data_IF_837665190643
#
_entry.id   IF_837665190643
#
_cell.length_a   1.000
_cell.length_b   1.000
_cell.length_c   1.000
_cell.angle_alpha   90.00
_cell.angle_beta   90.00
_cell.angle_gamma   90.00
#
_symmetry.space_group_name_H-M   'P 1'
#
loop_
_entity.id
_entity.type
_entity.pdbx_description
1 polymer ?
#
# COMPACT_ATOMS: atom_id res chain seq x y z
N UNK A 1 -20.36 14.48 -26.65
CA UNK A 1 -19.42 12.99 -26.84
C UNK A 1 -18.10 13.78 -27.90
N UNK A 2 -17.13 13.69 -26.92
CA UNK A 2 -15.62 13.25 -27.77
C UNK A 2 -15.57 12.50 -28.64
N UNK A 3 -15.30 13.13 -29.99
CA UNK A 3 -15.08 12.66 -30.95
C UNK A 3 -13.75 11.59 -30.85
N UNK A 4 -13.57 10.48 -30.46
CA UNK A 4 -12.31 9.63 -30.60
C UNK A 4 -11.66 9.51 -31.76
N UNK A 5 -10.29 10.35 -32.05
CA UNK A 5 -9.39 10.16 -33.09
C UNK A 5 -8.98 9.20 -33.22
N UNK A 6 -9.38 7.92 -33.87
CA UNK A 6 -8.64 6.87 -34.35
C UNK A 6 -7.19 6.66 -34.48
N UNK A 7 -6.56 7.91 -35.19
CA UNK A 7 -5.32 7.73 -35.51
C UNK A 7 -4.07 8.09 -34.22
N UNK A 8 -5.11 9.31 -33.28
CA UNK A 8 -4.28 9.67 -31.66
C UNK A 8 -4.18 8.02 -30.77
N UNK A 9 -5.39 7.30 -31.23
CA UNK A 9 -5.15 5.89 -30.25
C UNK A 9 -4.33 4.86 -30.80
N UNK A 10 -3.74 4.59 -31.91
CA UNK A 10 -3.09 4.20 -32.71
C UNK A 10 -2.08 4.23 -32.31
N UNK A 11 -1.65 5.78 -32.64
CA UNK A 11 -0.13 6.26 -32.23
C UNK A 11 0.34 6.32 -30.68
N UNK A 12 -0.77 6.42 -29.87
CA UNK A 12 -0.72 5.99 -28.18
C UNK A 12 -0.56 4.67 -27.40
N UNK A 13 -1.21 3.72 -28.52
CA UNK A 13 -1.35 2.47 -28.46
C UNK A 13 0.54 1.56 -28.48
N UNK A 14 0.72 2.09 -29.97
CA UNK A 14 2.00 1.82 -30.35
C UNK A 14 3.42 2.53 -29.66
N UNK A 15 3.05 3.79 -28.83
CA UNK A 15 3.80 4.08 -27.93
C UNK A 15 3.93 3.64 -26.61
N UNK A 16 2.46 3.02 -26.04
CA UNK A 16 2.50 2.21 -24.77
C UNK A 16 3.23 0.72 -24.87
N UNK A 17 3.03 -0.01 -26.08
CA UNK A 17 3.35 -0.91 -26.43
C UNK A 17 1.70 -1.82 -25.73
N UNK A 18 1.91 -2.96 -26.12
CA UNK A 18 1.30 -4.33 -25.84
C UNK A 18 1.23 -4.95 -24.10
N UNK A 19 1.90 -4.19 -23.14
CA UNK A 19 2.45 -4.87 -22.22
C UNK A 19 2.47 -3.92 -21.20
N UNK A 20 1.47 -3.78 -20.27
CA UNK A 20 1.64 -2.56 -19.23
C UNK A 20 1.52 -3.51 -17.46
N UNK A 21 1.55 -2.87 -16.97
CA UNK A 21 1.18 -3.09 -15.33
C UNK A 21 0.37 -2.20 -14.90
N UNK A 22 -0.10 -2.69 -14.43
CA UNK A 22 -1.45 -1.88 -12.85
C UNK A 22 -0.54 -1.23 -12.04
N UNK A 23 -0.86 -0.15 -11.26
CA UNK A 23 -0.40 0.65 -10.58
C UNK A 23 -1.50 1.03 -9.53
N UNK A 24 -1.21 0.58 -8.19
CA UNK A 24 -1.83 1.62 -7.67
C UNK A 24 -1.77 3.03 -7.54
N UNK A 25 -2.47 4.12 -7.70
CA UNK A 25 -2.71 5.24 -7.57
C UNK A 25 -2.20 5.94 -6.45
N UNK A 26 -1.84 5.07 -5.11
CA UNK A 26 -1.72 5.84 -4.40
C UNK A 26 -0.07 5.32 -4.02
N UNK A 27 0.43 4.33 -4.77
CA UNK A 27 1.80 4.11 -4.97
C UNK A 27 2.26 5.24 -5.98
N UNK A 28 1.39 5.74 -7.03
CA UNK A 28 2.11 6.64 -7.67
C UNK A 28 2.18 8.11 -7.15
N UNK A 29 1.17 7.98 -6.25
CA UNK A 29 0.91 9.53 -5.98
C UNK A 29 2.16 9.64 -4.57
N UNK A 30 2.64 8.23 -4.15
CA UNK A 30 4.28 8.63 -3.31
C UNK A 30 5.57 8.69 -4.20
N UNK A 31 5.32 8.15 -5.54
CA UNK A 31 6.20 8.46 -6.07
C UNK A 31 6.84 9.99 -6.79
N UNK A 32 5.32 10.64 -6.37
CA UNK A 32 5.36 12.37 -6.99
C UNK A 32 5.44 13.13 -5.57
N UNK A 33 5.86 12.52 -4.56
CA UNK A 33 5.75 13.09 -2.89
C UNK A 33 7.01 14.41 -2.95
N UNK A 34 6.75 15.18 -2.34
CA UNK A 34 7.89 15.99 -1.78
C UNK A 34 8.78 16.17 -0.76
N UNK A 35 8.14 14.53 -0.36
CA UNK A 35 9.23 14.19 0.91
C UNK A 35 10.30 13.38 0.17
N UNK A 36 11.72 13.71 0.41
CA UNK A 36 12.83 13.01 -0.43
C UNK A 36 12.50 11.64 -0.24
N UNK A 37 12.83 10.71 1.00
CA UNK A 37 12.89 10.17 1.23
C UNK A 37 11.63 8.64 1.05
N UNK A 38 10.31 9.04 1.04
CA UNK A 38 9.01 8.62 0.65
C UNK A 38 8.81 8.81 -0.58
N UNK A 39 9.45 9.88 -1.31
CA UNK A 39 9.58 9.72 -2.88
C UNK A 39 10.79 9.07 -3.24
N UNK A 40 11.63 8.53 -3.11
CA UNK A 40 12.87 7.27 -2.89
C UNK A 40 12.19 5.79 -3.10
N UNK A 41 11.56 5.75 -1.45
CA UNK A 41 11.58 4.82 -1.10
C UNK A 41 9.87 3.89 -2.08
N UNK A 42 8.75 4.92 -2.49
CA UNK A 42 8.12 4.08 -3.40
C UNK A 42 8.54 4.16 -5.02
N UNK A 43 9.71 5.17 -5.47
CA UNK A 43 10.41 4.75 -6.28
C UNK A 43 11.01 3.64 -6.27
N UNK A 44 11.71 3.28 -5.64
CA UNK A 44 12.12 1.84 -5.47
C UNK A 44 11.38 0.51 -5.39
N UNK A 45 9.99 0.94 -4.76
CA UNK A 45 9.19 -0.05 -4.42
C UNK A 45 8.62 -0.10 -5.90
N UNK A 46 8.36 0.84 -6.63
CA UNK A 46 8.23 0.61 -8.22
C UNK A 46 8.58 -0.36 -9.08
N UNK A 47 10.08 0.21 -8.60
CA UNK A 47 10.89 -0.22 -10.07
C UNK A 47 11.22 -2.16 -9.37
N UNK A 48 11.12 -2.09 -7.92
CA UNK A 48 10.83 -3.67 -8.11
C UNK A 48 9.75 -4.30 -8.35
N UNK A 49 8.84 -4.09 -8.60
CA UNK A 49 7.56 -4.34 -8.84
C UNK A 49 7.50 -4.71 -10.17
N UNK A 50 7.53 -3.90 -11.17
CA UNK A 50 7.97 -3.78 -12.55
C UNK A 50 8.77 -4.64 -13.09
N UNK A 51 9.84 -5.33 -12.34
CA UNK A 51 11.45 -5.85 -12.40
C UNK A 51 10.91 -7.34 -11.95
N UNK A 52 9.68 -7.47 -10.89
CA UNK A 52 9.55 -9.12 -10.89
C UNK A 52 9.12 -9.53 -11.63
N UNK A 53 9.58 -11.12 -11.88
CA UNK A 53 9.34 -12.44 -12.54
C UNK A 53 7.25 -12.30 -12.56
N UNK A 54 6.87 -12.06 -13.76
CA UNK A 54 5.82 -12.74 -13.52
C UNK A 54 5.33 -14.14 -13.80
N UNK A 55 6.48 -14.87 -13.95
CA UNK A 55 6.54 -16.38 -13.62
C UNK A 55 7.30 -16.87 -12.69
N UNK A 56 6.83 -18.49 -12.67
CA UNK A 56 8.50 -18.80 -12.22
C UNK A 56 9.69 -19.29 -13.41
N UNK A 57 11.20 -19.50 -12.99
CA UNK A 57 12.31 -19.02 -13.62
C UNK A 57 13.37 -19.34 -13.25
N UNK A 58 14.22 -19.92 -13.93
CA UNK A 58 15.55 -19.73 -13.67
C UNK A 58 16.39 -18.24 -14.32
N UNK A 59 16.75 -17.93 -13.46
CA UNK A 59 17.92 -16.42 -13.76
C UNK A 59 19.01 -16.54 -13.16
N UNK A 60 19.79 -16.05 -14.64
CA UNK A 60 21.54 -15.93 -14.40
C UNK A 60 21.51 -14.70 -13.27
N UNK A 61 22.62 -14.75 -12.88
CA UNK A 61 23.04 -13.97 -11.20
C UNK A 61 24.65 -14.11 -11.65
N UNK A 62 25.03 -12.57 -12.43
CA UNK A 62 26.43 -13.64 -12.69
C UNK A 62 27.02 -14.78 -13.06
N UNK A 63 27.75 -15.37 -12.40
CA UNK A 63 28.20 -16.88 -13.16
C UNK A 63 26.78 -17.88 -12.26
N UNK A 64 26.28 -17.41 -11.58
CA UNK A 64 25.23 -17.98 -10.67
C UNK A 64 23.93 -18.33 -11.65
N UNK A 65 23.20 -19.64 -11.24
CA UNK A 65 21.91 -19.52 -11.50
C UNK A 65 20.64 -19.97 -10.35
N UNK A 66 19.52 -18.81 -10.20
CA UNK A 66 18.86 -18.89 -9.24
C UNK A 66 17.80 -19.23 -9.30
N UNK A 67 17.07 -20.10 -8.90
CA UNK A 67 15.37 -20.31 -8.96
C UNK A 67 14.54 -19.08 -8.58
N UNK A 68 14.01 -17.99 -9.15
CA UNK A 68 13.27 -17.12 -9.09
C UNK A 68 11.57 -16.96 -9.13
N UNK A 69 10.98 -17.10 -7.78
CA UNK A 69 9.49 -17.34 -8.54
C UNK A 69 8.54 -16.01 -8.80
N UNK A 70 7.57 -16.04 -9.16
CA UNK A 70 6.59 -15.32 -9.31
C UNK A 70 6.50 -13.99 -8.26
N UNK A 71 6.77 -12.60 -8.73
CA UNK A 71 6.61 -11.63 -7.40
C UNK A 71 8.09 -11.61 -7.20
N UNK A 72 8.82 -12.46 -7.74
CA UNK A 72 10.58 -11.86 -7.55
C UNK A 72 11.04 -11.20 -8.18
N UNK A 73 12.24 -10.59 -7.36
CA UNK A 73 13.39 -9.71 -8.21
C UNK A 73 14.26 -10.20 -8.05
N UNK A 74 15.42 -10.92 -9.29
CA UNK A 74 17.04 -11.09 -8.68
C UNK A 74 17.68 -10.49 -9.41
N UNK A 75 18.66 -9.64 -8.77
CA UNK A 75 19.53 -8.84 -9.13
C UNK A 75 20.37 -8.09 -7.87
N UNK A 76 21.02 -7.16 -8.30
CA UNK A 76 21.87 -6.66 -7.59
C UNK A 76 21.89 -5.01 -7.08
N UNK A 77 22.29 -4.77 -5.82
CA UNK A 77 21.66 -3.29 -5.39
C UNK A 77 22.43 -2.20 -6.30
N UNK A 78 23.70 -2.70 -7.22
CA UNK A 78 24.26 -1.35 -8.34
C UNK A 78 23.06 -1.49 -9.34
N UNK A 79 22.32 -2.62 -9.44
CA UNK A 79 21.44 -2.93 -10.65
C UNK A 79 19.96 -2.21 -10.59
N UNK A 80 19.45 -2.26 -9.14
CA UNK A 80 18.55 -1.49 -8.53
C UNK A 80 19.13 0.12 -8.51
N UNK A 81 19.84 0.46 -8.26
CA UNK A 81 20.84 1.57 -8.28
C UNK A 81 20.09 2.44 -9.68
N UNK A 82 20.77 1.68 -10.37
CA UNK A 82 20.77 2.01 -11.70
C UNK A 82 19.34 1.93 -11.91
N UNK A 83 18.59 1.10 -12.38
CA UNK A 83 17.07 0.92 -12.81
C UNK A 83 16.13 2.27 -12.03
N UNK A 84 16.35 2.36 -10.47
CA UNK A 84 15.50 3.50 -9.91
C UNK A 84 16.30 4.73 -10.50
N UNK A 85 17.38 5.13 -10.49
CA UNK A 85 18.22 6.39 -10.72
C UNK A 85 18.41 6.60 -9.02
N UNK A 86 18.05 6.26 -7.80
CA UNK A 86 18.70 6.14 -6.82
C UNK A 86 20.07 6.34 -6.42
N UNK A 87 21.01 6.78 -5.59
CA UNK A 87 22.62 6.22 -4.83
C UNK A 87 22.44 5.13 -4.55
N UNK A 88 23.50 4.52 -5.43
CA UNK A 88 23.58 3.25 -4.68
C UNK A 88 24.01 3.66 -2.99
N UNK A 89 24.08 4.54 -2.46
CA UNK A 89 24.59 4.49 -1.27
C UNK A 89 23.34 4.36 -0.19
N UNK A 90 22.34 4.77 -1.35
CA UNK A 90 20.78 4.65 -0.56
C UNK A 90 20.17 3.25 -0.68
N UNK A 91 20.32 2.49 -1.11
CA UNK A 91 19.59 1.35 -1.70
C UNK A 91 19.18 0.37 -0.55
N UNK A 92 20.18 -0.11 0.34
CA UNK A 92 20.38 -0.97 1.04
C UNK A 92 19.03 -0.73 2.50
N UNK A 93 19.64 0.54 2.79
CA UNK A 93 18.93 1.30 3.84
C UNK A 93 17.35 1.78 3.43
N UNK A 94 17.11 1.92 2.20
CA UNK A 94 15.58 2.25 1.24
C UNK A 94 15.41 0.42 1.35
N UNK A 95 15.66 -0.67 0.85
CA UNK A 95 15.24 -1.53 0.90
C UNK A 95 14.72 -2.16 2.59
N UNK A 96 15.78 -1.98 4.03
CA UNK A 96 15.74 -2.23 4.96
C UNK A 96 14.51 -1.23 5.32
N UNK A 97 14.40 -0.23 4.90
CA UNK A 97 12.70 0.41 4.97
C UNK A 97 11.67 0.00 4.50
N UNK A 98 11.57 -1.05 2.85
CA UNK A 98 10.56 -1.56 2.84
C UNK A 98 10.35 -2.73 3.31
N UNK A 99 11.15 -3.81 3.92
CA UNK A 99 11.71 -5.15 4.67
C UNK A 99 11.14 -4.21 5.58
N UNK A 100 11.24 -3.73 6.60
CA UNK A 100 10.31 -2.97 8.17
C UNK A 100 9.10 -2.89 7.76
N UNK A 101 8.55 -2.17 6.79
CA UNK A 101 7.13 -1.80 5.97
C UNK A 101 6.44 -2.64 5.74
N UNK A 102 6.64 -4.57 5.53
CA UNK A 102 6.39 -5.49 5.26
C UNK A 102 6.03 -5.51 3.73
N UNK A 103 6.60 -4.63 2.67
CA UNK A 103 6.24 -4.54 1.30
C UNK A 103 7.60 -5.45 0.68
N UNK A 104 8.34 -6.17 1.51
CA UNK A 104 9.18 -6.81 0.54
C UNK A 104 10.00 -7.90 1.23
N UNK A 105 10.53 -8.82 1.35
CA UNK A 105 11.19 -9.96 1.69
C UNK A 105 12.47 -10.23 0.69
N UNK A 106 13.69 -10.21 1.80
CA UNK A 106 14.97 -10.18 0.94
C UNK A 106 15.93 -11.52 1.01
N UNK A 107 16.00 -12.26 0.74
CA UNK A 107 17.31 -13.23 0.73
C UNK A 107 18.46 -13.02 0.05
N UNK A 108 19.20 -13.18 0.72
CA UNK A 108 20.62 -13.09 -0.07
C UNK A 108 21.70 -13.97 -0.54
N UNK A 109 21.91 -13.86 -1.48
CA UNK A 109 22.01 -14.94 -2.46
C UNK A 109 23.54 -14.71 -3.25
N UNK A 110 24.65 -15.82 -3.56
CA UNK A 110 25.59 -15.02 -4.28
C UNK A 110 25.44 -14.70 -5.76
N UNK A 111 26.20 -13.48 -5.72
CA UNK A 111 26.17 -12.57 -6.30
C UNK A 111 24.92 -11.58 -6.22
N UNK A 112 24.07 -11.50 -5.56
CA UNK A 112 23.57 -10.38 -5.01
C UNK A 112 22.30 -10.53 -4.53
N UNK A 113 20.79 -10.80 -4.36
CA UNK A 113 20.00 -10.62 -3.74
C UNK A 113 18.58 -11.43 -4.66
N UNK A 114 17.94 -12.02 -3.87
CA UNK A 114 16.51 -12.30 -4.53
C UNK A 114 15.20 -11.47 -3.26
N UNK A 115 14.55 -10.87 -4.00
CA UNK A 115 13.99 -9.75 -3.19
C UNK A 115 12.19 -10.08 -3.53
N UNK A 116 11.70 -10.62 -2.75
CA UNK A 116 10.14 -10.91 -3.34
C UNK A 116 9.15 -9.43 -2.82
N UNK A 117 7.93 -9.16 -3.64
CA UNK A 117 7.46 -7.86 -3.02
C UNK A 117 5.65 -8.85 -2.80
N UNK A 118 5.44 -8.34 -1.55
CA UNK A 118 4.64 -8.72 -1.07
C UNK A 118 3.46 -8.18 -1.62
N UNK A 119 2.34 -9.30 -1.59
CA UNK A 119 1.07 -9.09 -2.43
C UNK A 119 0.81 -8.93 -4.10
N UNK A 120 2.17 -8.94 -4.68
CA UNK A 120 2.01 -9.22 -6.29
C UNK A 120 1.21 -10.00 -6.82
N UNK A 121 0.90 -11.20 -6.44
CA UNK A 121 0.34 -12.02 -7.06
C UNK A 121 -1.22 -11.56 -6.91
N UNK A 122 -1.50 -10.63 -5.42
CA UNK A 122 -2.82 -10.58 -5.37
C UNK A 122 -2.46 -9.33 -6.32
N UNK A 123 -1.94 -7.95 -6.04
CA UNK A 123 -2.06 -7.17 -7.30
C UNK A 123 -2.42 -7.63 -8.44
N UNK A 124 -1.71 -8.15 -9.19
CA UNK A 124 -1.73 -8.52 -10.74
C UNK A 124 -2.70 -9.31 -11.49
N UNK A 125 -3.15 -10.74 -10.45
CA UNK A 125 -3.77 -11.54 -10.83
C UNK A 125 -5.56 -11.41 -9.98
N UNK A 126 -5.27 -10.89 -9.13
CA UNK A 126 -6.96 -10.87 -8.27
C UNK A 126 -7.99 -9.52 -9.14
N UNK A 127 -8.91 -10.65 -9.16
CA UNK A 127 -10.16 -9.43 -9.41
C UNK A 127 -10.02 -8.45 -8.63
N UNK A 128 -10.67 -7.27 -9.37
CA UNK A 128 -10.86 -6.01 -8.60
C UNK A 128 -11.94 -6.00 -7.30
N UNK A 129 -12.41 -7.19 -7.10
CA UNK A 129 -13.55 -7.96 -6.36
C UNK A 129 -12.51 -7.82 -4.66
N UNK A 130 -11.67 -8.94 -5.05
CA UNK A 130 -10.74 -9.51 -4.16
C UNK A 130 -10.09 -8.51 -3.14
N UNK A 131 -9.69 -6.57 -3.48
CA UNK A 131 -9.41 -6.04 -3.31
C UNK A 131 -10.12 -5.20 -2.57
N UNK A 132 -11.64 -4.96 -2.28
CA UNK A 132 -12.06 -4.06 -1.68
C UNK A 132 -13.00 -4.66 -0.99
N UNK A 133 -12.49 -5.99 -0.22
CA UNK A 133 -13.00 -6.72 1.10
C UNK A 133 -12.85 -5.49 2.11
N UNK A 134 -11.51 -4.86 1.92
CA UNK A 134 -10.52 -4.61 3.11
C UNK A 134 -11.44 -3.29 3.73
N UNK A 135 -12.00 -2.60 2.57
CA UNK A 135 -12.22 -1.30 2.90
C UNK A 135 -13.71 -1.31 3.74
N UNK A 136 -14.59 -2.23 3.17
CA UNK A 136 -15.62 -2.19 4.17
C UNK A 136 -15.09 -2.69 5.41
N UNK A 137 -14.27 -3.57 5.55
CA UNK A 137 -14.28 -4.52 7.12
C UNK A 137 -13.76 -3.20 7.43
N UNK A 138 -12.82 -2.12 7.45
CA UNK A 138 -12.56 -0.99 8.08
C UNK A 138 -13.70 0.30 8.66
N UNK A 139 -14.50 0.47 7.13
CA UNK A 139 -15.89 0.92 7.56
C UNK A 139 -16.85 0.50 8.80
N UNK A 140 -17.26 -0.73 8.54
CA UNK A 140 -17.88 -1.17 9.40
C UNK A 140 -17.44 -1.23 10.80
N UNK A 141 -15.81 -1.43 11.49
CA UNK A 141 -15.39 -1.17 12.52
C UNK A 141 -15.10 0.44 13.15
N UNK A 142 -15.12 1.16 12.19
CA UNK A 142 -14.87 2.66 12.58
C UNK A 142 -17.13 3.00 12.58
N UNK A 143 -17.93 2.64 12.41
CA UNK A 143 -19.16 2.53 12.33
C UNK A 143 -19.58 2.07 13.33
N UNK A 144 -19.19 0.57 13.83
CA UNK A 144 -19.87 0.32 15.20
C UNK A 144 -19.47 0.76 16.30
N UNK A 145 -17.90 1.57 16.54
CA UNK A 145 -16.65 2.13 17.63
C UNK A 145 -18.32 3.56 17.86
N UNK A 146 -17.93 4.06 16.98
CA UNK A 146 -18.98 5.86 16.46
C UNK A 146 -20.64 5.22 17.14
N UNK A 147 -20.79 4.21 16.97
CA UNK A 147 -22.52 3.91 17.78
C UNK A 147 -22.36 3.30 19.12
N UNK A 148 -20.94 2.98 19.49
CA UNK A 148 -21.06 2.43 20.87
C UNK A 148 -20.96 3.68 21.33
N UNK A 149 -19.90 5.02 21.16
CA UNK A 149 -19.67 5.89 21.71
C UNK A 149 -21.20 7.13 21.80
N UNK A 150 -21.72 6.83 20.87
CA UNK A 150 -22.70 7.79 20.86
C UNK A 150 -24.12 7.04 21.85
N UNK A 151 -24.37 5.82 21.56
CA UNK A 151 -24.99 4.93 22.70
C UNK A 151 -24.52 5.25 24.03
N UNK A 152 -23.52 5.18 24.73
CA UNK A 152 -22.68 5.43 26.09
C UNK A 152 -23.05 7.27 26.72
N UNK A 153 -22.60 7.65 25.38
CA UNK A 153 -23.03 9.43 25.79
C UNK A 153 -24.58 9.68 26.14
N UNK A 154 -25.03 9.01 25.66
CA UNK A 154 -26.94 8.94 25.64
C UNK A 154 -27.45 8.81 26.52
N UNK A 155 -26.86 7.35 27.13
CA UNK A 155 -26.38 6.88 28.77
C UNK A 155 -26.53 7.91 30.19
N UNK A 156 -25.38 8.12 29.83
CA UNK A 156 -24.33 8.69 30.39
C UNK A 156 -25.53 10.38 31.00
N UNK A 157 -25.90 11.11 29.35
CA UNK A 157 -27.44 12.00 29.94
C UNK A 157 -28.30 11.66 30.09
N UNK A 158 -29.23 10.71 29.74
CA UNK A 158 -29.98 10.28 30.51
C UNK A 158 -30.01 10.00 32.00
N UNK A 159 -28.99 9.75 33.20
CA UNK A 159 -28.74 9.72 33.99
C UNK A 159 -28.27 10.65 34.85
N UNK A 160 -27.61 11.62 34.13
CA UNK A 160 -27.59 12.72 34.64
C UNK A 160 -29.13 13.72 35.01
N UNK A 161 -29.65 13.62 33.83
CA UNK A 161 -31.44 13.80 33.89
C UNK A 161 -32.33 13.45 35.46
N UNK A 162 -31.60 12.20 35.17
CA UNK A 162 -32.45 11.35 36.64
C UNK A 162 -32.09 11.68 37.73
N UNK A 163 -30.75 11.86 37.94
CA UNK A 163 -29.94 12.12 39.26
C UNK A 163 -29.76 13.52 39.76
N UNK A 164 -30.41 14.74 39.27
CA UNK A 164 -30.86 15.92 39.30
C UNK A 164 -32.47 16.38 39.96
N UNK A 165 -33.07 15.52 40.25
CA UNK A 165 -33.95 15.79 40.68
C UNK A 165 -34.66 15.74 42.09
N UNK A 166 -33.22 15.18 43.15
CA UNK A 166 -33.37 14.80 44.01
C UNK A 166 -33.20 16.15 45.77
N UNK A 167 -33.40 17.45 44.98
CA UNK A 167 -33.12 18.77 45.82
C UNK A 167 -33.73 19.45 45.82
N UNK A 168 -35.29 19.30 45.93
CA UNK A 168 -36.09 20.69 46.10
C UNK A 168 -37.36 20.11 47.07
N UNK A 169 -37.05 20.60 48.44
CA UNK A 169 -38.08 20.37 49.02
C UNK A 169 -38.36 21.90 49.63
N UNK A 170 -39.40 22.36 49.61
CA UNK A 170 -39.23 23.97 50.28
C UNK A 170 -39.60 23.84 51.57
N UNK A 171 -39.04 24.40 51.92
CA UNK A 171 -39.09 24.88 53.95
C UNK A 171 -40.36 25.47 54.23
N UNK A 172 -40.61 24.41 54.97
CA UNK A 172 -42.70 25.30 55.67
C UNK A 172 -42.37 25.73 56.86
N UNK A 173 -41.67 26.43 57.64
CA UNK A 173 -42.34 27.00 58.89
C UNK A 173 -43.94 26.57 59.12
N UNK A 174 -43.70 25.80 60.31
CA UNK A 174 -44.89 25.77 61.12
C UNK A 174 -45.07 26.12 63.15
N UNK A 175 -45.28 26.82 63.36
CA UNK A 175 -45.59 27.36 64.60
C UNK A 175 -45.13 26.51 66.04
#
# INVERSE_FOLDING_TARGET
>A
MRQENKEHERVALEYMGHSFVKVPRVLYARVLSLEKEEKMLARLHLVLFISCNFDDRVVKLGNNQVMSYRGEYVGTYRELSRLSGIPFGSISRLLEKLEKRELVEIVRVPGGSVIRVNGYDKFCFASEKEYKLRDTAKTSRTNEAKQAEDAAARLSEAEAKIGGRSKQYPNKNVN
#
